data_IF_464898676398
#
_entry.id   IF_464898676398
#
_cell.length_a   1.000
_cell.length_b   1.000
_cell.length_c   1.000
_cell.angle_alpha   90.00
_cell.angle_beta   90.00
_cell.angle_gamma   90.00
#
_symmetry.space_group_name_H-M   'P 1'
#
loop_
_entity.id
_entity.type
_entity.pdbx_description
1 polymer ?
#
# COMPACT_ATOMS: atom_id res chain seq x y z
N UNK A 1 -35.03 -34.90 -1.04
CA UNK A 1 -34.16 -33.56 -0.38
C UNK A 1 -32.70 -33.80 -0.89
N UNK A 2 -31.93 -32.44 -1.35
CA UNK A 2 -30.79 -32.88 -1.90
C UNK A 2 -30.14 -31.93 -1.17
N UNK A 3 -29.26 -32.78 -0.13
CA UNK A 3 -27.78 -32.18 0.61
C UNK A 3 -27.04 -31.40 -0.15
N UNK A 4 -26.94 -29.97 -0.28
CA UNK A 4 -25.83 -29.08 -0.14
C UNK A 4 -24.81 -28.85 0.78
N UNK A 5 -23.50 -30.15 0.67
CA UNK A 5 -22.63 -29.65 1.21
C UNK A 5 -21.83 -28.67 1.27
N UNK A 6 -21.91 -27.29 1.72
CA UNK A 6 -21.16 -26.68 1.99
C UNK A 6 -19.96 -26.71 2.73
N UNK A 7 -18.96 -26.42 2.29
CA UNK A 7 -17.49 -26.77 2.58
C UNK A 7 -17.23 -25.31 3.30
N UNK A 8 -16.85 -25.19 4.58
CA UNK A 8 -16.11 -23.94 5.28
C UNK A 8 -14.97 -24.22 5.09
N UNK A 9 -14.67 -23.11 4.27
CA UNK A 9 -12.74 -23.14 4.62
C UNK A 9 -12.35 -22.29 5.57
N UNK A 10 -11.96 -22.59 6.57
CA UNK A 10 -11.52 -21.56 7.87
C UNK A 10 -9.98 -21.34 6.98
N UNK A 11 -9.68 -20.17 7.29
CA UNK A 11 -8.70 -19.55 6.80
C UNK A 11 -7.95 -18.88 7.89
N UNK A 12 -6.89 -19.48 8.84
CA UNK A 12 -6.35 -19.23 10.02
C UNK A 12 -5.11 -18.42 9.42
N UNK A 13 -5.34 -16.93 9.26
CA UNK A 13 -3.74 -16.04 8.82
C UNK A 13 -3.01 -16.35 9.84
N UNK A 14 -2.01 -16.60 10.14
CA UNK A 14 -0.75 -16.36 11.20
C UNK A 14 0.09 -15.42 10.42
N UNK A 15 0.03 -14.55 10.27
CA UNK A 15 1.03 -13.27 10.02
C UNK A 15 2.20 -13.17 11.04
N UNK A 16 2.84 -14.21 10.65
CA UNK A 16 4.50 -13.51 11.61
C UNK A 16 5.53 -12.51 11.21
N UNK A 17 5.33 -11.37 11.97
CA UNK A 17 6.36 -10.41 11.47
C UNK A 17 7.91 -10.71 11.67
N UNK A 18 8.84 -10.91 11.33
CA UNK A 18 9.97 -11.33 11.83
C UNK A 18 11.04 -9.73 11.56
N UNK A 19 11.06 -9.78 12.43
CA UNK A 19 11.83 -7.77 12.35
C UNK A 19 13.03 -8.13 12.02
N UNK A 20 13.69 -8.22 11.15
CA UNK A 20 15.26 -8.14 10.95
C UNK A 20 15.96 -7.10 11.08
N UNK A 21 16.37 -6.09 12.21
CA UNK A 21 17.04 -5.22 12.20
C UNK A 21 18.41 -5.31 11.98
N UNK A 22 18.97 -5.14 10.79
CA UNK A 22 20.79 -4.74 10.93
C UNK A 22 21.02 -3.72 10.56
N UNK A 23 22.13 -2.55 11.33
CA UNK A 23 21.83 -1.17 11.39
C UNK A 23 23.12 -0.91 10.61
N UNK A 24 23.26 0.44 11.00
CA UNK A 24 23.90 1.54 10.83
C UNK A 24 24.52 1.90 9.30
N UNK A 25 24.21 2.93 9.19
CA UNK A 25 24.98 4.72 8.48
C UNK A 25 24.01 5.34 8.45
N UNK A 26 24.78 6.70 9.26
CA UNK A 26 24.06 8.16 9.44
C UNK A 26 23.85 8.66 7.83
N UNK A 27 23.08 8.47 7.14
CA UNK A 27 23.51 10.16 6.10
C UNK A 27 21.70 9.96 5.92
N UNK A 28 21.38 11.62 6.24
CA UNK A 28 19.73 11.84 5.76
C UNK A 28 18.81 10.71 6.11
N UNK A 29 18.45 10.53 6.97
CA UNK A 29 17.77 9.06 7.15
C UNK A 29 16.02 9.08 7.02
N UNK A 30 15.47 9.27 5.55
CA UNK A 30 14.10 8.81 5.54
C UNK A 30 13.50 7.48 6.21
N UNK A 31 12.89 8.02 6.91
CA UNK A 31 12.46 6.86 8.14
C UNK A 31 11.41 5.89 7.24
N UNK A 32 11.81 4.61 7.14
CA UNK A 32 10.73 3.64 6.10
C UNK A 32 9.24 3.78 7.39
N UNK A 33 8.06 4.32 6.83
CA UNK A 33 6.89 4.21 7.32
C UNK A 33 5.91 3.42 6.62
N UNK A 34 4.99 2.47 7.19
CA UNK A 34 3.76 1.61 6.75
C UNK A 34 2.79 2.04 7.41
N UNK A 35 1.40 1.93 6.01
CA UNK A 35 0.19 2.59 6.23
C UNK A 35 -1.01 1.97 5.60
N UNK A 36 -2.01 2.44 5.94
CA UNK A 36 -3.17 1.79 4.98
C UNK A 36 -4.22 2.43 5.00
N UNK A 37 -4.50 2.40 4.05
CA UNK A 37 -6.02 3.33 3.53
C UNK A 37 -6.61 2.91 2.68
N UNK A 38 -8.02 3.78 2.58
CA UNK A 38 -8.78 3.34 1.81
C UNK A 38 -9.10 4.26 0.82
N UNK A 39 -8.76 3.98 -0.69
CA UNK A 39 -8.94 4.54 -2.05
C UNK A 39 -9.56 3.78 -2.99
N UNK A 40 -9.67 4.82 -3.87
CA UNK A 40 -10.82 4.50 -4.94
C UNK A 40 -10.02 3.84 -5.93
N UNK A 41 -10.01 2.33 -7.16
CA UNK A 41 -9.37 2.03 -7.61
C UNK A 41 -10.24 2.09 -8.91
N UNK A 42 -9.59 3.46 -10.04
CA UNK A 42 -9.70 3.70 -11.15
C UNK A 42 -9.13 3.52 -12.27
N UNK A 43 -9.38 3.87 -13.50
CA UNK A 43 -8.60 3.43 -14.64
C UNK A 43 -8.02 4.85 -14.78
N UNK A 44 -8.20 6.10 -14.13
CA UNK A 44 -7.88 7.14 -14.10
C UNK A 44 -6.41 7.41 -13.57
N UNK A 45 -5.93 6.14 -12.31
CA UNK A 45 -4.96 6.47 -11.21
C UNK A 45 -5.83 7.32 -10.20
N UNK A 46 -4.88 7.16 -9.16
CA UNK A 46 -5.24 7.78 -7.67
C UNK A 46 -4.19 7.54 -6.93
N UNK A 47 -3.68 9.04 -6.10
CA UNK A 47 -2.42 9.02 -5.23
C UNK A 47 -2.71 8.44 -4.09
N UNK A 48 -2.04 7.71 -3.58
CA UNK A 48 -2.04 7.82 -2.21
C UNK A 48 -1.64 8.66 -1.20
N UNK A 49 -2.40 9.02 -0.16
CA UNK A 49 -2.13 9.86 0.64
C UNK A 49 -0.48 10.61 0.72
N UNK A 50 -0.01 9.19 1.04
CA UNK A 50 1.39 9.43 1.37
C UNK A 50 2.17 10.15 0.44
N UNK A 51 1.84 10.51 -1.27
CA UNK A 51 2.36 10.57 -2.40
C UNK A 51 3.10 12.37 -2.32
N UNK A 52 2.12 12.84 -1.45
CA UNK A 52 2.77 14.60 -0.91
C UNK A 52 3.71 14.51 -0.19
N UNK A 53 4.52 13.48 0.59
CA UNK A 53 5.43 13.41 1.63
C UNK A 53 6.38 12.37 1.34
N UNK A 54 6.44 11.18 0.91
CA UNK A 54 7.20 10.50 0.18
C UNK A 54 8.36 10.85 -0.65
N UNK A 55 9.45 10.28 -0.42
CA UNK A 55 10.84 10.36 -1.07
C UNK A 55 10.78 9.08 -1.97
N UNK A 56 10.47 7.96 -1.67
CA UNK A 56 10.32 6.90 -2.23
C UNK A 56 9.19 5.68 -1.66
N UNK A 57 8.51 4.91 -2.57
CA UNK A 57 7.74 4.22 -2.31
C UNK A 57 8.47 2.89 -2.31
N UNK A 58 8.29 1.85 -1.00
CA UNK A 58 8.74 0.69 -1.29
C UNK A 58 7.79 -0.35 -2.12
N UNK A 59 8.66 -1.24 -2.91
CA UNK A 59 7.71 -2.26 -3.73
C UNK A 59 6.83 -3.04 -2.85
N UNK A 60 6.65 -2.99 -1.07
CA UNK A 60 5.74 -3.67 -0.91
C UNK A 60 4.44 -3.25 -0.73
N UNK A 61 3.55 -3.64 -1.94
CA UNK A 61 2.08 -3.15 -1.36
C UNK A 61 1.16 -4.30 -1.68
N UNK A 62 -0.19 -3.87 -0.81
CA UNK A 62 -1.21 -4.58 -1.15
C UNK A 62 -2.19 -4.03 -0.79
N UNK A 63 -3.17 -4.46 -1.88
CA UNK A 63 -4.09 -4.21 -1.97
C UNK A 63 -5.63 -5.02 -2.44
N UNK A 64 -6.59 -4.70 -1.73
CA UNK A 64 -7.70 -5.61 -0.62
C UNK A 64 -8.96 -4.88 -1.11
N UNK A 65 -10.16 -5.89 -1.78
CA UNK A 65 -11.31 -5.49 -1.91
C UNK A 65 -11.91 -6.39 -0.86
N UNK A 66 -13.20 -6.23 0.20
CA UNK A 66 -13.84 -7.02 0.81
C UNK A 66 -13.32 -8.68 1.18
N UNK A 67 -12.15 -8.20 1.48
CA UNK A 67 -11.40 -9.62 2.33
C UNK A 67 -9.99 -10.16 1.21
N UNK A 68 -10.81 -10.17 0.20
CA UNK A 68 -9.78 -10.33 -1.24
C UNK A 68 -8.54 -9.76 -1.54
N UNK A 69 -7.76 -10.46 -1.91
CA UNK A 69 -5.99 -9.52 -2.29
C UNK A 69 -6.36 -9.52 -3.50
N UNK A 70 -6.11 -8.03 -4.31
CA UNK A 70 -6.13 -7.89 -5.68
C UNK A 70 -4.68 -8.34 -6.13
N UNK A 71 -4.28 -8.89 -7.32
CA UNK A 71 -3.09 -9.12 -7.54
C UNK A 71 -2.68 -7.83 -8.73
N UNK A 72 -1.25 -7.43 -8.43
CA UNK A 72 -0.83 -6.32 -9.10
C UNK A 72 -0.26 -6.96 -10.82
N UNK A 73 -0.16 -6.09 -11.17
CA UNK A 73 0.00 -6.65 -12.87
C UNK A 73 -1.46 -7.17 -13.59
N UNK A 74 -2.40 -7.58 -12.85
CA UNK A 74 -3.62 -8.37 -13.15
C UNK A 74 -4.78 -7.16 -12.78
N UNK A 75 -4.52 -7.18 -11.78
CA UNK A 75 -6.13 -5.98 -11.38
C UNK A 75 -5.53 -4.71 -11.03
N UNK A 76 -4.50 -4.05 -10.64
CA UNK A 76 -4.20 -2.86 -10.39
C UNK A 76 -2.46 -2.83 -10.98
N UNK A 77 -2.05 -1.51 -10.81
CA UNK A 77 -0.56 -1.43 -11.39
C UNK A 77 -0.59 -0.33 -10.09
N UNK A 78 0.84 -0.04 -9.31
CA UNK A 78 1.00 0.74 -8.52
C UNK A 78 2.10 0.95 -9.05
N UNK A 79 2.38 2.74 -9.29
CA UNK A 79 3.84 3.57 -9.28
C UNK A 79 4.44 4.09 -8.09
N UNK A 80 5.63 3.16 -7.69
CA UNK A 80 6.47 3.39 -6.62
C UNK A 80 7.08 4.46 -6.88
N UNK A 81 7.45 5.42 -8.15
CA UNK A 81 7.91 6.95 -8.14
C UNK A 81 7.02 7.69 -7.61
N UNK A 82 5.61 7.96 -7.84
CA UNK A 82 4.55 8.71 -7.28
C UNK A 82 3.34 8.40 -6.09
N UNK A 83 3.66 7.02 -5.99
CA UNK A 83 1.99 6.29 -5.30
C UNK A 83 1.05 6.47 -5.98
N UNK A 84 0.79 6.31 -6.93
CA UNK A 84 -0.29 6.34 -8.08
C UNK A 84 -0.59 4.65 -8.05
N UNK A 85 -1.61 4.52 -7.95
CA UNK A 85 -2.62 3.92 -7.62
C UNK A 85 -3.89 3.46 -9.14
N UNK A 86 -3.59 2.48 -10.54
CA UNK A 86 -3.88 2.64 -11.24
C UNK A 86 -5.01 1.37 -10.86
N UNK A 87 -6.15 1.44 -12.06
CA UNK A 87 -6.91 -0.03 -12.32
C UNK A 87 -6.97 -0.38 -13.55
N UNK A 88 -6.49 -1.86 -13.70
CA UNK A 88 -6.26 -2.50 -15.00
C UNK A 88 -7.61 -2.66 -15.74
N UNK A 89 -7.20 -2.70 -17.05
CA UNK A 89 -8.50 -2.81 -17.80
C UNK A 89 -9.05 -4.93 -17.90
N UNK A 90 -8.32 -5.34 -16.88
CA UNK A 90 -8.91 -6.97 -16.34
C UNK A 90 -9.05 -6.97 -15.08
N UNK A 91 -9.35 -6.02 -14.42
CA UNK A 91 -9.73 -6.38 -13.10
C UNK A 91 -10.69 -6.75 -12.86
N UNK A 92 -10.34 -7.34 -11.15
CA UNK A 92 -11.65 -8.16 -11.23
C UNK A 92 -12.92 -7.68 -10.35
N UNK A 93 -12.16 -6.10 -10.05
CA UNK A 93 -13.13 -5.44 -9.17
C UNK A 93 -13.46 -4.05 -10.92
N UNK A 94 -14.57 -3.62 -10.42
CA UNK A 94 -15.26 -3.00 -11.43
C UNK A 94 -14.59 -1.05 -11.13
N UNK A 95 -14.40 -0.19 -12.07
CA UNK A 95 -13.76 0.79 -12.21
C UNK A 95 -14.63 1.82 -10.82
N UNK A 96 -14.19 2.34 -9.93
CA UNK A 96 -14.49 3.34 -8.84
C UNK A 96 -14.97 2.64 -7.73
N UNK A 97 -14.14 1.45 -7.68
CA UNK A 97 -14.37 0.36 -6.27
C UNK A 97 -13.68 1.24 -5.24
N UNK A 98 -14.17 1.16 -4.31
CA UNK A 98 -13.40 1.14 -3.17
C UNK A 98 -12.81 0.29 -2.47
N UNK A 99 -11.23 0.37 -2.70
CA UNK A 99 -10.22 -0.77 -2.03
C UNK A 99 -9.54 -0.27 -0.58
N UNK A 100 -8.99 -0.99 -0.11
CA UNK A 100 -7.70 -0.83 1.16
C UNK A 100 -6.08 -0.94 0.46
N UNK A 101 -5.65 0.07 0.73
CA UNK A 101 -4.07 -0.10 0.17
C UNK A 101 -3.11 -0.28 1.48
N UNK A 102 -2.75 -1.19 1.54
CA UNK A 102 -1.29 -0.89 2.46
C UNK A 102 0.01 -0.85 2.17
N UNK A 103 1.12 0.05 1.87
CA UNK A 103 1.81 0.08 1.27
C UNK A 103 3.44 0.68 2.14
N UNK A 104 4.62 0.83 1.96
CA UNK A 104 5.47 0.73 2.35
C UNK A 104 6.50 2.34 1.93
N UNK A 105 6.96 3.40 2.67
CA UNK A 105 7.25 4.36 2.02
C UNK A 105 8.29 4.75 2.61
N UNK A 106 9.21 5.79 2.12
CA UNK A 106 10.39 6.51 3.16
C UNK A 106 10.06 8.13 3.03
N UNK A 107 9.47 9.07 4.35
CA UNK A 107 9.37 10.21 4.33
C UNK A 107 10.80 10.87 5.08
N UNK A 108 11.02 12.07 4.62
CA UNK A 108 11.87 12.98 5.65
C UNK A 108 11.76 12.62 7.43
N UNK A 109 12.73 12.65 8.02
CA UNK A 109 12.04 12.91 9.37
C UNK A 109 11.73 14.33 10.05
N UNK A 110 10.97 14.18 10.90
CA UNK A 110 10.22 15.45 11.69
C UNK A 110 11.49 16.99 11.81
N UNK A 111 12.69 16.24 12.37
CA UNK A 111 13.99 16.93 12.60
C UNK A 111 14.12 17.89 11.19
N UNK A 112 14.04 17.36 10.30
CA UNK A 112 14.21 18.19 8.72
C UNK A 112 12.86 18.77 8.32
N UNK A 113 11.55 18.53 8.74
CA UNK A 113 11.00 19.58 8.59
C UNK A 113 10.75 20.58 9.16
N UNK A 114 11.47 21.05 10.29
CA UNK A 114 11.40 21.67 11.49
C UNK A 114 12.99 23.10 11.12
N UNK A 115 13.76 22.12 10.51
CA UNK A 115 14.99 23.18 10.27
C UNK A 115 14.17 23.84 8.72
N UNK A 116 14.17 22.91 8.01
CA UNK A 116 13.33 23.81 6.48
C UNK A 116 12.22 24.99 6.95
N UNK A 117 11.97 24.72 7.64
CA UNK A 117 10.38 26.24 8.05
C UNK A 117 11.31 26.90 9.35
N UNK A 118 12.34 26.67 9.95
CA UNK A 118 12.67 27.79 10.52
C UNK A 118 13.64 28.60 9.62
N UNK A 119 13.92 28.56 8.42
CA UNK A 119 14.56 29.43 7.43
C UNK A 119 13.33 30.23 6.66
N UNK A 120 12.69 30.82 6.58
CA UNK A 120 11.55 31.25 6.10
C UNK A 120 11.41 32.47 6.79
#
# INVERSE_FOLDING_TARGET
MTNAIVTFAVIVVVGVFAIATFGTSYIESAEAQATTEGITLDDAGRLVDASGIAVDFGANVTVTHNGTTLTEGVDYRFNESNGELERLENASVPSGTQVNISYQFDAPDKTTRDVNRGLG
#
